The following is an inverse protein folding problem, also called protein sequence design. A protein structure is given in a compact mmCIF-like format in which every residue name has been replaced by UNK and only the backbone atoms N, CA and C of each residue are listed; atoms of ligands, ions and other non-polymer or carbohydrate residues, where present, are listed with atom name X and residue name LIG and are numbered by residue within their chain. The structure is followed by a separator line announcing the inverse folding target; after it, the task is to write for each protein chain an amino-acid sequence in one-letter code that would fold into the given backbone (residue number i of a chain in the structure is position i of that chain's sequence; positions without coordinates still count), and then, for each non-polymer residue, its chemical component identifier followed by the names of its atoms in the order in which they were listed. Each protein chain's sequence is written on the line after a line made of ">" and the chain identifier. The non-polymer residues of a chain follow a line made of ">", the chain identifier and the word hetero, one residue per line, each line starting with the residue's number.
data_IF_085758793373
#
_entry.id   IF_085758793373
#
_cell.length_a   1.000
_cell.length_b   1.000
_cell.length_c   1.000
_cell.angle_alpha   90.00
_cell.angle_beta   90.00
_cell.angle_gamma   90.00
#
_symmetry.space_group_name_H-M   'P 1'
#
loop_
_entity.id
_entity.type
_entity.pdbx_description
1 polymer ?
#
# COMPACT_ATOMS: atom_id res chain seq x y z
N UNK A 1 -17.18 6.14 -6.68
CA UNK A 1 -16.48 5.13 -7.26
C UNK A 1 -16.04 3.72 -6.64
N UNK A 2 -16.23 2.70 -7.40
CA UNK A 2 -15.55 1.54 -6.85
C UNK A 2 -13.92 1.35 -6.97
N UNK A 3 -12.93 1.12 -5.57
CA UNK A 3 -12.06 1.49 -5.54
C UNK A 3 -11.73 -0.05 -5.03
N UNK A 4 -10.57 -0.57 -5.60
CA UNK A 4 -10.32 -1.95 -5.04
C UNK A 4 -8.81 -1.91 -5.31
N UNK A 5 -8.43 -2.25 -3.87
CA UNK A 5 -7.03 -2.07 -3.60
C UNK A 5 -6.00 -3.39 -3.01
N UNK A 6 -4.78 -3.59 -3.54
CA UNK A 6 -3.96 -4.30 -3.47
C UNK A 6 -2.72 -3.93 -3.33
N UNK A 7 -1.55 -5.02 -2.54
CA UNK A 7 -0.31 -4.67 -2.58
C UNK A 7 0.13 -4.13 -1.41
N UNK A 8 -0.86 -4.33 -0.45
CA UNK A 8 -0.56 -4.87 1.06
C UNK A 8 -1.29 -5.85 1.31
N UNK A 9 -0.55 -6.44 2.82
CA UNK A 9 -0.87 -7.60 3.40
C UNK A 9 -1.98 -7.83 3.73
N UNK A 10 -2.65 -6.88 4.07
CA UNK A 10 -4.25 -6.35 4.82
C UNK A 10 -4.22 -5.21 5.82
N UNK A 11 -5.89 -5.27 6.38
CA UNK A 11 -6.03 -4.33 7.46
C UNK A 11 -7.52 -5.17 8.11
N UNK A 12 -7.36 -4.81 9.27
CA UNK A 12 -6.82 -4.41 10.22
C UNK A 12 -5.63 -5.00 10.96
N UNK A 13 -4.92 -4.50 11.91
CA UNK A 13 -4.10 -5.30 12.67
C UNK A 13 -3.09 -5.79 12.10
N UNK A 14 -2.67 -5.86 10.73
CA UNK A 14 -1.26 -6.20 10.10
C UNK A 14 -0.27 -5.03 10.41
N UNK A 15 0.70 -5.58 11.15
CA UNK A 15 1.74 -4.68 11.14
C UNK A 15 2.95 -4.38 9.79
N UNK A 16 3.03 -3.21 9.66
CA UNK A 16 3.92 -2.70 8.50
C UNK A 16 3.74 -1.42 8.34
N UNK A 17 4.13 -0.56 7.75
CA UNK A 17 4.31 1.35 7.09
C UNK A 17 2.76 0.97 6.13
N UNK A 18 3.00 0.26 4.61
CA UNK A 18 2.09 0.35 4.27
C UNK A 18 0.63 -0.08 4.71
N UNK A 19 0.91 -1.32 5.65
CA UNK A 19 -0.67 -1.86 6.09
C UNK A 19 -1.69 -0.78 6.75
N UNK A 20 -0.76 -0.14 7.62
CA UNK A 20 -0.95 1.17 8.86
C UNK A 20 -1.44 2.29 8.01
N UNK A 21 -0.85 2.82 6.91
CA UNK A 21 -1.37 3.67 5.72
C UNK A 21 -2.58 3.28 5.41
N UNK A 22 -2.78 1.86 4.69
CA UNK A 22 -3.88 1.51 4.28
C UNK A 22 -5.19 1.22 5.40
N UNK A 23 -4.79 1.35 6.57
CA UNK A 23 -5.64 0.94 7.47
C UNK A 23 -6.19 2.50 7.70
N UNK A 24 -5.33 3.06 7.63
CA UNK A 24 -6.22 4.57 8.38
C UNK A 24 -6.64 5.04 7.09
N UNK A 25 -6.46 5.21 5.89
CA UNK A 25 -6.57 5.29 4.63
C UNK A 25 -8.08 5.38 3.77
N UNK A 26 -7.86 4.40 4.11
CA UNK A 26 -9.42 3.54 3.49
C UNK A 26 -10.48 3.68 3.87
N UNK A 27 -10.33 3.52 5.51
CA UNK A 27 -12.11 3.90 5.90
C UNK A 27 -12.09 5.50 5.55
N UNK A 28 -11.23 6.39 5.91
CA UNK A 28 -11.58 7.96 5.83
C UNK A 28 -12.01 8.05 4.16
N UNK A 29 -11.43 7.18 3.25
CA UNK A 29 -12.39 7.42 1.48
C UNK A 29 -13.52 6.58 2.29
N UNK A 30 -13.52 5.65 2.33
CA UNK A 30 -15.22 4.87 2.55
C UNK A 30 -16.42 5.77 3.48
N UNK A 31 -16.06 6.73 4.27
CA UNK A 31 -16.52 7.71 4.93
C UNK A 31 -16.70 8.89 3.97
N UNK A 32 -16.16 9.44 2.99
CA UNK A 32 -16.85 9.75 1.87
C UNK A 32 -17.70 9.98 0.78
N UNK A 33 -18.23 8.08 1.12
CA UNK A 33 -18.78 7.33 -0.13
C UNK A 33 -18.90 6.73 -0.91
N UNK A 34 -17.04 6.36 -1.08
CA UNK A 34 -16.68 5.57 -2.08
C UNK A 34 -16.77 4.04 -1.61
N UNK A 35 -16.80 3.10 -2.54
CA UNK A 35 -17.23 2.04 -2.19
C UNK A 35 -15.74 1.07 -2.39
N UNK A 36 -14.95 1.04 -1.27
CA UNK A 36 -13.93 0.66 -1.10
C UNK A 36 -13.97 -0.96 -0.81
N UNK A 37 -12.63 -1.74 -1.70
CA UNK A 37 -12.50 -2.90 -1.21
C UNK A 37 -11.40 -3.38 -0.74
N UNK A 38 -10.67 -3.71 0.12
CA UNK A 38 -8.92 -4.52 0.55
C UNK A 38 -9.25 -5.91 -0.14
N UNK A 39 -7.74 -6.01 -1.13
CA UNK A 39 -8.06 -7.94 -1.47
C UNK A 39 -6.54 -7.69 -0.13
N UNK A 40 -6.96 -8.75 0.76
CA UNK A 40 -5.95 -8.73 1.51
C UNK A 40 -5.11 -10.52 1.46
N UNK A 41 -3.96 -10.72 2.18
CA UNK A 41 -3.15 -11.97 1.53
C UNK A 41 -3.97 -12.92 3.08
N UNK A 42 -4.54 -13.84 2.56
CA UNK A 42 -5.02 -15.22 3.81
C UNK A 42 -3.59 -14.93 4.62
N UNK A 43 -2.49 -15.34 4.69
CA UNK A 43 -1.96 -16.07 5.02
C UNK A 43 -1.25 -14.88 6.23
N UNK A 44 -1.83 -13.41 6.35
CA UNK A 44 -1.29 -12.83 7.13
C UNK A 44 -2.56 -12.26 8.05
N UNK A 45 -4.08 -12.30 8.02
CA UNK A 45 -4.97 -12.47 8.41
C UNK A 45 -6.02 -13.74 8.75
N UNK A 46 -6.55 -13.90 10.33
CA UNK A 46 -7.12 -14.58 10.59
C UNK A 46 -8.52 -14.73 11.49
N UNK A 47 -8.94 -13.01 11.21
CA UNK A 47 -10.03 -12.39 12.00
C UNK A 47 -11.32 -12.72 11.38
N UNK A 48 -11.52 -13.43 10.55
CA UNK A 48 -12.79 -13.87 9.61
C UNK A 48 -13.58 -12.56 8.99
N UNK A 49 -12.82 -11.06 9.17
CA UNK A 49 -13.44 -9.99 8.72
C UNK A 49 -13.69 -10.37 6.99
N UNK A 50 -15.01 -9.98 6.97
CA UNK A 50 -15.82 -9.37 5.81
C UNK A 50 -15.76 -8.16 5.39
N UNK A 51 -15.76 -7.19 6.83
CA UNK A 51 -16.09 -5.91 6.54
C UNK A 51 -15.19 -5.16 7.57
N UNK A 52 -14.44 -3.98 7.41
CA UNK A 52 -13.92 -3.25 8.93
C UNK A 52 -13.71 -1.55 8.47
N UNK A 53 -14.40 -0.55 9.17
CA UNK A 53 -14.95 0.68 9.26
C UNK A 53 -15.36 1.28 7.95
N UNK A 54 -16.30 0.34 7.22
CA UNK A 54 -17.09 0.59 5.95
C UNK A 54 -16.27 0.49 4.74
N UNK A 55 -14.74 -0.79 4.91
CA UNK A 55 -14.03 -1.01 3.76
C UNK A 55 -14.73 -2.53 3.41
N UNK A 56 -15.04 -3.05 2.43
CA UNK A 56 -15.17 -4.31 2.28
C UNK A 56 -13.88 -5.11 2.06
N UNK A 57 -13.78 -6.60 2.80
CA UNK A 57 -12.17 -7.40 2.71
C UNK A 57 -12.61 -8.58 1.79
N UNK A 58 -11.53 -8.83 1.17
CA UNK A 58 -11.47 -9.95 0.36
C UNK A 58 -10.15 -10.46 0.46
N UNK A 59 -10.46 -11.61 1.37
CA UNK A 59 -9.00 -12.61 1.62
C UNK A 59 -8.59 -13.84 0.39
N UNK A 60 -7.32 -13.23 0.23
CA UNK A 60 -6.92 -14.23 -1.11
C UNK A 60 -6.20 -15.15 -0.79
N UNK A 61 -5.74 -16.37 -0.92
CA UNK A 61 -4.92 -17.44 -1.24
C UNK A 61 -3.79 -17.26 -1.80
N UNK A 62 -2.29 -17.19 -1.29
CA UNK A 62 -1.47 -17.03 -2.14
C UNK A 62 -0.24 -17.82 -1.36
N UNK A 63 0.57 -18.44 -2.30
CA UNK A 63 1.60 -19.46 -1.89
C UNK A 63 2.50 -18.61 -0.68
N UNK A 64 2.79 -19.92 0.47
CA UNK A 64 3.84 -19.20 1.48
C UNK A 64 5.23 -18.95 1.38
N UNK A 65 5.96 -19.10 0.20
CA UNK A 65 6.72 -19.03 -0.09
C UNK A 65 7.19 -17.51 -0.61
N UNK A 66 7.90 -16.94 0.18
CA UNK A 66 8.05 -15.19 0.37
C UNK A 66 8.50 -14.24 -0.89
N UNK A 67 9.15 -14.82 -2.05
CA UNK A 67 9.52 -14.18 -3.16
C UNK A 67 8.19 -14.26 -4.36
N UNK A 68 7.48 -15.50 -4.25
CA UNK A 68 6.59 -15.20 -5.16
C UNK A 68 5.20 -14.81 -4.75
N UNK A 69 5.04 -15.01 -3.44
CA UNK A 69 3.60 -14.74 -2.63
C UNK A 69 3.59 -13.35 -3.33
N UNK A 70 3.67 -11.86 -3.17
CA UNK A 70 3.43 -10.97 -3.55
C UNK A 70 3.19 -10.62 -5.33
N UNK A 71 3.20 -10.97 -5.99
CA UNK A 71 3.46 -11.73 -7.46
C UNK A 71 2.07 -12.42 -7.58
N UNK A 72 2.00 -13.74 -6.90
CA UNK A 72 0.87 -14.50 -7.19
C UNK A 72 -0.73 -13.86 -6.85
N UNK A 73 -0.03 -13.22 -5.70
CA UNK A 73 -1.60 -12.20 -5.14
C UNK A 73 -2.30 -11.40 -5.74
N UNK A 74 -1.00 -10.74 -6.44
CA UNK A 74 -1.09 -9.62 -7.46
C UNK A 74 -1.90 -9.78 -8.41
N UNK A 75 -1.68 -10.76 -8.47
CA UNK A 75 -2.31 -11.28 -9.83
C UNK A 75 -3.96 -11.68 -9.50
N UNK A 76 -3.83 -12.46 -9.10
CA UNK A 76 -5.56 -13.03 -8.96
C UNK A 76 -5.81 -11.87 -8.16
N UNK A 77 -5.39 -10.52 -7.15
CA UNK A 77 -6.14 -9.51 -6.70
C UNK A 77 -6.51 -8.79 -8.52
N UNK A 78 -5.45 -8.40 -9.69
CA UNK A 78 -5.83 -7.88 -10.18
C UNK A 78 -7.31 -8.40 -11.24
N UNK A 79 -6.98 -9.60 -11.37
CA UNK A 79 -8.55 -10.86 -11.65
C UNK A 79 -9.41 -10.33 -11.43
N UNK A 80 -9.54 -10.37 -9.19
CA UNK A 80 -10.64 -10.28 -8.70
C UNK A 80 -10.98 -8.51 -9.00
N UNK A 81 -10.49 -7.78 -9.16
CA UNK A 81 -10.58 -6.39 -9.14
C UNK A 81 -11.73 -6.35 -11.17
N UNK A 82 -11.16 -7.21 -12.19
CA UNK A 82 -11.98 -6.86 -12.75
C UNK A 82 -13.10 -7.66 -12.90
N UNK A 83 -13.09 -8.90 -12.21
CA UNK A 83 -14.38 -9.20 -12.10
C UNK A 83 -15.80 -8.42 -10.90
N UNK A 84 -15.15 -7.52 -10.41
CA UNK A 84 -15.59 -6.58 -9.76
C UNK A 84 -16.22 -5.73 -10.19
N UNK A 85 -15.60 -5.23 -11.28
CA UNK A 85 -16.01 -4.47 -12.06
C UNK A 85 -15.14 -2.78 -11.35
N UNK A 86 -14.26 -2.86 -10.83
CA UNK A 86 -13.67 -1.63 -10.45
C UNK A 86 -13.30 -0.72 -11.47
N UNK A 87 -14.15 0.37 -10.74
CA UNK A 87 -13.53 1.86 -11.24
C UNK A 87 -12.06 2.26 -11.60
N UNK A 88 -11.37 1.98 -10.38
CA UNK A 88 -9.94 1.88 -10.00
C UNK A 88 -9.18 1.22 -9.20
N UNK A 89 -8.08 0.49 -9.83
CA UNK A 89 -7.32 -0.35 -9.24
C UNK A 89 -6.14 0.27 -8.05
N UNK A 90 -6.48 0.44 -7.33
CA UNK A 90 -5.28 1.19 -6.24
C UNK A 90 -4.08 -0.26 -5.68
N UNK A 91 -2.99 -0.05 -6.87
CA UNK A 91 -1.64 -0.87 -6.07
C UNK A 91 -0.69 0.19 -5.45
N UNK A 92 0.05 -0.69 -4.02
CA UNK A 92 0.45 -0.53 -2.93
C UNK A 92 1.91 -1.38 -3.26
N UNK A 93 3.00 -0.21 -3.14
CA UNK A 93 4.31 -0.70 -3.11
C UNK A 93 5.01 -1.61 -4.78
N UNK A 94 6.20 -1.40 -4.53
CA UNK A 94 7.06 -1.81 -5.90
C UNK A 94 6.86 -2.96 -5.88
N UNK A 95 7.09 -4.24 -5.49
CA UNK A 95 6.87 -4.98 -5.78
C UNK A 95 5.77 -5.67 -6.37
N UNK A 96 4.45 -5.60 -6.10
CA UNK A 96 2.90 -5.86 -6.75
C UNK A 96 2.62 -4.40 -7.71
N UNK A 97 3.35 -3.70 -7.81
CA UNK A 97 3.63 -2.95 -8.95
C UNK A 97 3.94 -3.52 -10.59
N UNK A 98 4.59 -5.01 -10.66
CA UNK A 98 5.07 -5.47 -11.48
C UNK A 98 3.82 -5.61 -12.87
N UNK A 99 2.81 -5.89 -11.63
CA UNK A 99 0.96 -6.46 -12.79
C UNK A 99 0.58 -5.05 -13.31
N UNK A 100 1.15 -3.86 -13.26
CA UNK A 100 0.61 -2.81 -13.48
C UNK A 100 -0.08 -3.11 -15.30
N UNK A 101 1.17 -3.43 -15.86
CA UNK A 101 0.86 -3.59 -17.43
C UNK A 101 -0.38 -4.63 -17.69
N UNK A 102 -0.30 -5.51 -16.59
CA UNK A 102 -0.99 -6.75 -16.67
C UNK A 102 -2.69 -5.67 -16.45
N UNK A 103 -2.87 -4.82 -15.45
CA UNK A 103 -3.87 -4.77 -15.22
C UNK A 103 -4.50 -3.70 -16.14
N UNK A 104 -3.44 -2.55 -16.98
CA UNK A 104 -4.34 -1.96 -18.25
C UNK A 104 -4.48 -2.97 -18.95
N UNK A 105 -3.51 -4.10 -19.82
CA UNK A 105 -4.24 -5.02 -20.28
C UNK A 105 -5.61 -5.22 -20.28
N UNK A 106 -5.61 -5.48 -18.99
CA UNK A 106 -7.27 -5.98 -19.03
C UNK A 106 -8.13 -4.44 -18.99
N UNK A 107 -7.89 -3.20 -19.04
CA UNK A 107 -8.63 -2.14 -18.89
C UNK A 107 -9.29 -1.38 -17.82
N UNK A 108 -8.00 -2.12 -16.96
CA UNK A 108 -8.33 -1.00 -15.57
C UNK A 108 -7.52 0.01 -15.42
N UNK A 109 -7.89 1.25 -14.91
CA UNK A 109 -7.71 2.49 -14.85
C UNK A 109 -6.64 2.71 -13.37
N UNK A 110 -5.54 2.48 -13.42
CA UNK A 110 -4.65 2.12 -12.10
C UNK A 110 -4.08 3.30 -11.92
N UNK A 111 -4.11 3.63 -9.89
CA UNK A 111 -3.12 4.16 -9.48
C UNK A 111 -2.03 3.38 -8.71
N UNK A 112 -1.28 3.82 -8.77
CA UNK A 112 0.16 3.42 -8.24
C UNK A 112 0.84 3.93 -6.94
N UNK A 113 0.91 3.61 -5.65
CA UNK A 113 1.42 4.21 -4.43
C UNK A 113 2.75 3.68 -4.41
N UNK A 114 3.87 4.67 -4.73
CA UNK A 114 5.19 4.56 -4.28
C UNK A 114 6.06 4.95 -2.83
N UNK A 115 5.68 3.55 -2.15
CA UNK A 115 6.45 3.65 -0.87
C UNK A 115 7.61 4.04 -0.42
N UNK A 116 8.65 3.88 -1.12
CA UNK A 116 9.89 3.64 -0.86
C UNK A 116 10.75 2.54 -1.68
N UNK A 117 11.96 2.74 -1.89
CA UNK A 117 12.94 2.07 -3.12
C UNK A 117 13.24 0.64 -1.92
N UNK A 118 12.29 -0.36 -1.78
CA UNK A 118 12.73 -1.44 -1.06
C UNK A 118 13.93 -2.39 -1.40
N UNK A 119 14.27 -2.20 -2.89
CA UNK A 119 15.37 -2.77 -3.11
C UNK A 119 16.76 -2.38 -2.17
N UNK A 120 16.30 -1.26 -1.90
CA UNK A 120 17.59 -0.97 -1.02
C UNK A 120 18.12 -1.83 0.20
N UNK A 121 16.67 -2.15 0.83
CA UNK A 121 17.22 -3.12 2.08
C UNK A 121 17.91 -4.50 1.62
N UNK A 122 18.77 -4.60 2.71
CA UNK A 122 19.86 -5.82 2.76
C UNK A 122 19.04 -7.23 3.09
N UNK A 123 18.03 -6.97 3.18
CA UNK A 123 16.89 -9.10 3.72
C UNK A 123 16.37 -9.25 2.03
N UNK A 124 17.04 -8.27 1.02
CA UNK A 124 16.52 -9.03 -0.40
C UNK A 124 17.96 -9.48 -1.48
N UNK A 125 18.06 -10.64 -1.76
CA UNK A 125 18.71 -11.03 -2.57
C UNK A 125 18.94 -10.23 -3.89
N UNK A 126 20.02 -10.50 -4.65
CA UNK A 126 19.83 -10.16 -6.03
C UNK A 126 18.90 -10.33 -7.36
N UNK A 127 18.15 -11.43 -7.12
CA UNK A 127 17.11 -11.44 -8.31
C UNK A 127 16.28 -11.22 -7.34
N UNK A 128 15.59 -10.94 -6.43
CA UNK A 128 14.42 -10.11 -5.51
C UNK A 128 14.87 -8.44 -5.85
N UNK A 129 15.88 -7.99 -5.82
CA UNK A 129 16.12 -6.48 -5.74
C UNK A 129 15.98 -6.52 -7.70
N UNK A 130 16.20 -7.41 -8.31
CA UNK A 130 15.78 -7.12 -9.98
C UNK A 130 14.43 -7.07 -9.84
N UNK A 131 13.59 -7.74 -9.53
CA UNK A 131 12.43 -7.99 -9.94
C UNK A 131 11.22 -6.58 -9.11
N UNK A 132 11.88 -6.38 -7.73
CA UNK A 132 11.80 -5.05 -7.60
C UNK A 132 11.44 -3.85 -7.99
N UNK A 133 13.22 -3.66 -8.22
CA UNK A 133 13.53 -2.72 -9.54
C UNK A 133 12.86 -2.72 -10.89
N UNK A 134 12.11 -3.93 -11.23
CA UNK A 134 11.66 -3.67 -12.54
C UNK A 134 9.88 -3.98 -12.20
N UNK A 135 9.46 -3.88 -10.95
CA UNK A 135 8.28 -3.67 -10.19
C UNK A 135 7.76 -2.38 -10.39
N UNK A 136 8.92 -1.29 -9.68
CA UNK A 136 9.33 0.08 -9.66
C UNK A 136 8.78 0.37 -11.12
N UNK A 137 9.59 0.00 -12.16
CA UNK A 137 9.60 0.59 -13.55
C UNK A 137 8.25 0.38 -13.80
N UNK A 138 7.61 -0.64 -13.67
CA UNK A 138 6.53 -1.07 -14.32
C UNK A 138 5.28 -0.27 -13.83
N UNK A 139 5.47 -0.06 -12.47
CA UNK A 139 4.87 0.70 -11.69
C UNK A 139 4.51 2.54 -12.27
N UNK A 140 6.09 2.73 -12.48
CA UNK A 140 6.09 4.13 -12.61
C UNK A 140 5.64 4.92 -14.09
N UNK A 141 6.01 3.93 -15.46
CA UNK A 141 5.93 3.95 -16.63
C UNK A 141 4.04 4.03 -16.94
N UNK A 142 3.44 2.85 -16.55
CA UNK A 142 2.28 2.50 -17.09
C UNK A 142 0.96 2.55 -16.33
N UNK A 143 1.21 2.99 -15.08
CA UNK A 143 0.17 3.29 -14.09
C UNK A 143 -0.67 4.71 -14.52
N UNK A 144 -1.63 4.64 -14.55
CA UNK A 144 -2.50 5.79 -15.24
C UNK A 144 -1.63 7.19 -14.00
N UNK A 145 -1.73 7.04 -12.67
CA UNK A 145 -2.11 7.89 -11.86
C UNK A 145 -0.53 7.36 -10.95
N UNK A 146 -0.01 8.25 -10.05
CA UNK A 146 1.15 7.83 -9.19
C UNK A 146 1.15 8.94 -8.00
N UNK A 147 1.37 8.12 -7.06
CA UNK A 147 1.18 8.68 -5.60
C UNK A 147 2.47 8.56 -5.57
N UNK A 148 3.37 9.90 -4.46
CA UNK A 148 4.44 9.38 -4.37
C UNK A 148 4.25 10.17 -2.64
N UNK A 149 5.10 9.48 -1.17
CA UNK A 149 4.85 9.68 -0.19
C UNK A 149 6.17 10.86 0.43
N UNK A 150 7.10 11.08 -0.76
CA UNK A 150 8.26 12.40 -0.33
C UNK A 150 8.71 12.86 -2.00
N UNK A 151 9.22 13.98 -1.30
CA UNK A 151 9.96 14.76 -2.61
C UNK A 151 11.12 13.82 -3.36
N UNK A 152 12.08 12.98 -2.29
CA UNK A 152 12.88 11.93 -2.46
C UNK A 152 12.57 10.98 -3.65
N UNK A 153 11.28 10.44 -3.36
CA UNK A 153 10.83 9.81 -4.36
C UNK A 153 10.16 10.09 -5.49
N UNK A 154 9.36 11.36 -5.66
CA UNK A 154 9.54 12.45 -6.43
C UNK A 154 10.80 12.51 -7.76
N UNK A 155 11.59 12.89 -7.17
CA UNK A 155 12.72 13.52 -7.18
C UNK A 155 13.57 12.09 -8.17
N UNK A 156 13.28 10.59 -7.61
CA UNK A 156 13.85 9.35 -7.77
C UNK A 156 13.03 8.92 -9.16
N UNK A 157 11.78 8.69 -9.16
CA UNK A 157 10.82 8.77 -10.22
C UNK A 157 11.19 9.41 -11.76
N UNK A 158 11.06 11.10 -11.17
CA UNK A 158 11.40 12.37 -12.25
C UNK A 158 12.98 11.81 -12.79
N UNK A 159 13.92 11.19 -11.89
CA UNK A 159 15.55 11.31 -12.62
C UNK A 159 15.79 9.66 -13.63
N UNK A 160 14.73 8.45 -12.71
CA UNK A 160 15.32 7.52 -13.77
C UNK A 160 13.91 7.11 -14.89
N UNK A 161 12.84 7.91 -14.87
CA UNK A 161 11.91 7.70 -15.66
C UNK A 161 11.71 8.73 -16.01
N UNK A 162 11.75 9.94 -16.20
CA UNK A 162 11.58 11.06 -17.03
C UNK A 162 10.27 11.56 -16.51
N UNK A 163 9.28 10.95 -15.61
CA UNK A 163 8.00 11.03 -15.67
C UNK A 163 8.23 11.72 -14.66
N UNK A 164 7.07 12.93 -15.04
CA UNK A 164 6.39 14.06 -13.89
C UNK A 164 4.97 14.68 -14.36
N UNK A 165 4.38 13.89 -15.13
CA UNK A 165 2.98 14.26 -15.37
C UNK A 165 2.45 13.23 -14.43
N UNK A 166 0.98 13.01 -13.65
CA UNK A 166 0.48 12.07 -12.90
C UNK A 166 1.30 11.48 -12.13
N UNK A 167 1.83 12.59 -11.43
CA UNK A 167 2.64 12.02 -10.35
C UNK A 167 2.82 13.25 -9.41
N UNK A 168 1.62 12.97 -8.07
CA UNK A 168 0.93 13.08 -7.15
C UNK A 168 2.13 12.79 -6.14
N UNK A 169 2.40 14.32 -5.24
CA UNK A 169 3.60 14.36 -3.86
C UNK A 169 2.20 14.31 -2.64
N UNK A 170 2.04 13.19 -2.34
CA UNK A 170 1.15 12.86 -1.21
C UNK A 170 1.57 12.66 -0.04
N UNK A 171 1.87 13.19 1.17
CA UNK A 171 2.53 12.63 2.56
C UNK A 171 1.64 11.76 3.44
N UNK A 172 2.31 11.05 3.89
CA UNK A 172 1.68 9.93 4.82
C UNK A 172 1.29 10.79 5.91
N UNK A 173 0.08 11.03 6.20
CA UNK A 173 -0.87 11.08 7.47
C UNK A 173 0.10 10.49 8.91
N UNK A 174 -0.49 10.85 10.04
CA UNK A 174 -0.56 10.31 11.26
C UNK A 174 -1.66 10.85 12.03
N UNK A 175 -2.22 10.35 12.94
CA UNK A 175 -3.56 10.25 13.35
C UNK A 175 -3.02 11.18 14.58
N UNK A 176 -4.00 12.50 14.77
CA UNK A 176 -3.22 13.30 16.33
C UNK A 176 -3.00 12.03 17.48
N UNK A 177 -2.01 12.28 18.01
CA UNK A 177 -2.20 11.28 19.29
C UNK A 177 -3.34 12.54 20.59
N UNK A 178 -4.19 11.61 21.08
CA UNK A 178 -4.87 12.06 22.11
C UNK A 178 -3.89 12.48 23.29
N UNK A 179 -3.41 13.43 23.35
CA UNK A 179 -2.68 13.81 24.60
C UNK A 179 -2.95 13.94 25.92
N UNK A 180 -3.56 12.53 25.95
CA UNK A 180 -3.51 11.87 27.67
C UNK A 180 -1.91 11.97 28.32
N UNK A 181 -2.67 13.19 29.26
CA UNK A 181 -1.83 13.79 30.16
C UNK A 181 -1.53 13.09 31.09
N UNK A 182 -0.38 11.88 30.85
CA UNK A 182 -0.27 11.24 32.02
C UNK A 182 0.94 10.97 32.87
N UNK A 183 0.52 12.26 33.97
CA UNK A 183 1.87 12.56 34.93
C UNK A 183 2.27 11.46 35.41
N UNK A 184 1.53 10.64 36.26
CA UNK A 184 2.38 9.49 37.13
C UNK A 184 2.92 8.74 36.12
N UNK A 185 2.72 8.25 34.85
CA UNK A 185 3.69 7.66 34.53
C UNK A 185 5.07 7.95 33.75
N UNK A 186 5.09 9.67 33.47
CA UNK A 186 6.24 10.50 33.36
C UNK A 186 6.96 10.04 35.02
N UNK A 187 6.22 10.30 35.93
CA UNK A 187 7.04 10.03 37.10
C UNK A 187 7.68 8.94 37.49
N UNK A 188 7.06 7.77 37.01
CA UNK A 188 7.86 6.40 37.15
C UNK A 188 8.78 6.52 36.24
N UNK A 189 9.23 7.00 35.00
CA UNK A 189 10.31 7.13 34.24
C UNK A 189 10.51 7.99 34.67
N UNK A 190 10.61 8.85 36.14
CA UNK A 190 11.73 10.02 36.09
C UNK A 190 11.73 11.19 35.44
N UNK A 191 11.18 11.18 34.73
CA UNK A 191 10.82 12.29 33.49
C UNK A 191 10.25 13.24 34.66
N UNK A 192 11.03 14.76 34.67
CA UNK A 192 10.00 16.09 34.70
C UNK A 192 10.00 17.09 33.92
N UNK A 193 9.13 17.93 34.29
CA UNK A 193 9.12 19.22 33.23
C UNK A 193 10.31 19.97 32.95
N UNK A 194 11.37 19.74 33.48
CA UNK A 194 13.00 19.95 33.73
C UNK A 194 14.10 19.26 32.97
N UNK A 195 13.32 18.39 32.18
CA UNK A 195 14.35 17.15 31.64
C UNK A 195 14.06 17.30 30.51
N UNK A 196 13.44 17.98 29.37
CA UNK A 196 13.09 18.05 28.04
C UNK A 196 13.83 19.08 27.14
#
# INVERSE_FOLDING_TARGET
>A
MKIIVTGTRGIPDVMGGVETHCDELFPRIARRGEDVTVIRRKNYVHDGLTEWNGVKLIDIESPKEKSFEAIVHTFKAVNKAKQLGADVLHIHAIGPALLVPYAKMLGLKVVFTHHGPDYDRDKWGIMAKMVLKWGERMGCLFADEVIVISEVIRNLIRRKYGRTEQVHLIYNGVPCPDYTNCPEYFRELGITERNY
#
